data_IF_350525269191
#
_entry.id   IF_350525269191
#
_cell.length_a   1.000
_cell.length_b   1.000
_cell.length_c   1.000
_cell.angle_alpha   90.00
_cell.angle_beta   90.00
_cell.angle_gamma   90.00
#
_symmetry.space_group_name_H-M   'P 1'
#
loop_
_entity.id
_entity.type
_entity.pdbx_description
1 polymer ?
#
# COMPACT_ATOMS: atom_id res chain seq x y z
N UNK A 1 7.88 -11.77 102.94
CA UNK A 1 9.15 -12.22 103.13
C UNK A 1 10.14 -11.92 103.14
N UNK A 2 11.34 -10.84 103.79
CA UNK A 2 12.30 -10.31 103.67
C UNK A 2 12.49 -9.16 102.06
N UNK A 3 12.46 -7.75 102.45
CA UNK A 3 13.87 -7.30 102.56
C UNK A 3 14.85 -7.12 101.91
N UNK A 4 14.92 -5.83 101.32
CA UNK A 4 16.30 -5.59 101.05
C UNK A 4 16.62 -3.33 100.83
N UNK A 5 16.48 -2.56 102.01
CA UNK A 5 16.80 -1.44 101.75
C UNK A 5 18.13 -1.34 101.04
N UNK A 6 18.27 -0.64 99.82
CA UNK A 6 19.11 0.70 100.22
C UNK A 6 19.19 1.83 99.23
N UNK A 7 19.58 2.88 99.95
CA UNK A 7 19.18 4.18 99.14
C UNK A 7 21.26 4.55 98.10
N UNK A 8 20.96 5.38 97.52
CA UNK A 8 22.13 6.53 96.65
C UNK A 8 21.93 7.12 96.06
N UNK A 9 21.86 8.68 96.51
CA UNK A 9 22.48 10.01 95.29
C UNK A 9 21.53 10.11 93.95
N UNK A 10 20.61 11.28 93.95
CA UNK A 10 21.05 12.58 93.37
C UNK A 10 21.10 12.51 91.29
N UNK A 11 20.58 13.09 90.83
CA UNK A 11 20.89 14.49 90.09
C UNK A 11 19.61 14.79 89.22
N UNK A 12 19.03 15.82 89.62
CA UNK A 12 18.06 16.77 89.40
C UNK A 12 18.80 17.25 87.66
N UNK A 13 18.05 17.01 86.42
CA UNK A 13 18.53 17.39 85.01
C UNK A 13 17.07 18.20 84.59
N UNK A 14 17.11 18.89 84.24
CA UNK A 14 15.74 19.85 83.37
C UNK A 14 15.86 19.43 81.71
N UNK A 15 14.55 18.77 81.48
CA UNK A 15 14.00 18.53 80.03
C UNK A 15 13.45 19.59 79.76
N UNK A 16 14.07 20.45 78.76
CA UNK A 16 13.57 21.00 77.61
C UNK A 16 13.54 20.14 76.42
N UNK A 17 11.95 20.00 76.18
CA UNK A 17 11.91 19.60 75.27
C UNK A 17 11.81 20.43 73.98
N UNK A 18 12.97 20.88 73.17
CA UNK A 18 13.09 21.37 72.19
C UNK A 18 12.58 20.24 70.87
N UNK A 19 11.73 21.11 70.08
CA UNK A 19 10.64 20.85 68.88
C UNK A 19 11.75 21.28 68.16
N UNK A 20 12.42 20.47 67.65
CA UNK A 20 12.91 20.52 66.20
C UNK A 20 11.98 20.67 65.30
N UNK A 21 11.99 21.87 64.26
CA UNK A 21 11.58 22.47 63.30
C UNK A 21 12.35 21.48 62.18
N UNK A 22 11.63 20.74 61.82
CA UNK A 22 12.37 19.78 60.14
C UNK A 22 11.84 21.08 59.39
N UNK A 23 12.70 20.96 58.63
CA UNK A 23 12.33 22.21 57.43
C UNK A 23 11.72 21.13 56.38
N UNK A 24 10.47 21.61 56.20
CA UNK A 24 9.50 20.91 55.12
C UNK A 24 10.48 20.52 54.05
N UNK A 25 11.00 19.04 53.88
CA UNK A 25 11.65 18.47 52.35
C UNK A 25 10.50 18.74 51.51
N UNK A 26 11.27 19.79 50.40
CA UNK A 26 10.48 20.06 49.18
C UNK A 26 10.77 18.79 48.42
N UNK A 27 9.74 18.16 48.20
CA UNK A 27 9.54 16.53 47.60
C UNK A 27 9.26 17.80 45.97
N UNK A 28 10.70 17.29 45.30
CA UNK A 28 10.28 17.81 43.91
C UNK A 28 8.78 16.89 43.35
N UNK A 29 8.15 17.62 42.51
CA UNK A 29 7.33 17.59 42.55
C UNK A 29 7.46 16.45 40.89
N UNK A 30 6.68 15.27 40.77
CA UNK A 30 6.78 13.94 40.09
C UNK A 30 7.21 14.16 39.09
N UNK A 31 8.44 14.20 38.29
CA UNK A 31 8.79 14.28 36.44
C UNK A 31 8.23 13.15 36.16
N UNK A 32 6.79 13.58 35.58
CA UNK A 32 6.15 12.61 34.51
C UNK A 32 7.13 12.87 33.27
N UNK A 33 8.38 11.89 33.12
CA UNK A 33 8.90 11.29 31.99
C UNK A 33 8.33 10.69 30.82
N UNK A 34 7.32 11.55 29.80
CA UNK A 34 7.05 11.40 28.77
C UNK A 34 8.33 10.39 27.92
N UNK A 35 7.79 9.06 28.15
CA UNK A 35 8.32 7.92 27.38
C UNK A 35 8.00 8.96 25.86
N UNK A 36 8.82 9.05 25.45
CA UNK A 36 8.97 9.55 23.51
C UNK A 36 8.62 8.09 23.07
N UNK A 37 7.63 7.83 22.18
CA UNK A 37 7.53 6.68 21.96
C UNK A 37 8.24 6.18 20.70
N UNK A 38 9.72 5.75 21.02
CA UNK A 38 10.31 5.01 19.70
C UNK A 38 9.51 4.96 18.66
N UNK A 39 10.31 6.09 17.66
CA UNK A 39 9.66 6.01 15.90
C UNK A 39 9.83 4.63 15.67
N UNK A 40 8.76 4.03 15.36
CA UNK A 40 8.54 2.48 15.31
C UNK A 40 9.46 2.01 13.87
N UNK A 41 9.56 0.81 13.87
CA UNK A 41 10.55 0.39 12.81
C UNK A 41 9.90 0.64 11.36
N UNK A 42 11.24 0.68 10.44
CA UNK A 42 11.69 0.97 8.94
C UNK A 42 10.46 -0.37 8.21
N UNK A 43 9.41 -0.19 8.74
CA UNK A 43 8.04 -0.78 7.73
C UNK A 43 8.59 -0.17 5.96
N UNK A 44 8.32 -0.42 4.87
CA UNK A 44 8.55 -0.20 3.73
C UNK A 44 7.58 0.59 3.54
N UNK A 45 7.62 2.07 3.91
CA UNK A 45 6.50 3.05 3.55
C UNK A 45 7.00 3.75 2.72
N UNK A 46 6.14 4.07 1.95
CA UNK A 46 6.28 4.78 0.26
C UNK A 46 6.58 6.26 0.73
N UNK A 47 7.44 6.47 0.00
CA UNK A 47 8.46 7.53 0.04
C UNK A 47 7.56 9.35 0.11
N UNK A 48 6.19 9.08 -0.21
CA UNK A 48 5.22 9.83 -0.37
C UNK A 48 4.21 10.07 1.10
N UNK A 49 4.62 9.68 1.83
CA UNK A 49 3.89 10.10 3.32
C UNK A 49 5.49 9.98 4.29
N UNK A 50 6.46 9.86 4.06
CA UNK A 50 7.71 9.83 5.09
C UNK A 50 7.49 11.27 6.07
N UNK A 51 6.95 12.35 5.61
CA UNK A 51 6.98 13.14 6.01
C UNK A 51 5.46 13.67 7.26
N UNK A 52 4.83 12.36 7.35
CA UNK A 52 3.97 12.26 8.46
C UNK A 52 4.86 11.28 9.52
N UNK A 53 4.95 12.09 10.96
CA UNK A 53 5.21 11.04 11.98
C UNK A 53 3.61 9.81 12.42
N UNK A 54 4.16 8.42 12.25
CA UNK A 54 3.15 7.60 12.52
C UNK A 54 2.96 6.68 13.76
N UNK A 55 2.30 7.29 14.65
CA UNK A 55 2.67 6.31 15.98
C UNK A 55 2.06 5.04 16.05
N UNK A 56 2.57 4.30 17.24
CA UNK A 56 2.24 2.82 17.37
C UNK A 56 0.71 2.39 17.26
N UNK A 57 -0.11 3.31 17.59
CA UNK A 57 -1.54 2.75 17.51
C UNK A 57 -2.56 3.28 16.33
N UNK A 58 -1.99 4.50 15.48
CA UNK A 58 -1.97 4.44 14.30
C UNK A 58 -1.52 4.07 13.30
N UNK A 59 -0.52 2.88 13.70
CA UNK A 59 -0.06 2.24 12.90
C UNK A 59 -0.69 0.88 13.12
N UNK A 60 -1.27 0.34 13.97
CA UNK A 60 -2.54 -0.82 13.64
C UNK A 60 -4.05 -0.27 13.50
N UNK A 61 -4.26 0.38 13.35
CA UNK A 61 -5.54 0.79 12.76
C UNK A 61 -5.27 1.06 11.11
N UNK A 62 -3.80 1.95 10.48
CA UNK A 62 -3.81 1.39 8.96
C UNK A 62 -3.52 0.04 8.56
N UNK A 63 -2.78 -0.87 9.63
CA UNK A 63 -2.44 -2.06 9.38
C UNK A 63 -3.79 -2.77 9.22
N UNK A 64 -4.92 -2.62 10.09
CA UNK A 64 -6.30 -3.01 9.45
C UNK A 64 -7.07 -2.79 8.74
N UNK A 65 -6.66 -1.47 8.36
CA UNK A 65 -7.47 -1.15 7.14
C UNK A 65 -6.62 -1.97 5.49
N UNK A 66 -5.63 -1.48 6.33
CA UNK A 66 -5.28 -2.18 4.58
C UNK A 66 -5.12 -3.88 4.58
N UNK A 67 -5.17 -4.52 5.61
CA UNK A 67 -5.73 -6.10 5.75
C UNK A 67 -7.17 -6.44 5.54
N UNK A 68 -8.01 -5.35 5.30
CA UNK A 68 -9.53 -5.28 4.93
C UNK A 68 -9.45 -4.91 3.36
N UNK A 69 -8.65 -3.92 2.91
CA UNK A 69 -8.22 -3.45 1.46
C UNK A 69 -7.83 -5.11 0.82
N UNK A 70 -6.75 -5.77 1.23
CA UNK A 70 -5.71 -6.87 0.87
C UNK A 70 -7.47 -8.24 0.39
N UNK A 71 -8.26 -8.40 1.35
CA UNK A 71 -9.59 -8.89 1.83
C UNK A 71 -10.16 -8.88 0.38
N UNK A 72 -10.14 -6.86 0.06
CA UNK A 72 -10.96 -7.15 -1.35
C UNK A 72 -10.41 -6.89 -2.57
N UNK A 73 -9.52 -7.02 -2.31
CA UNK A 73 -8.30 -7.56 -3.74
C UNK A 73 -8.50 -8.79 -4.49
N UNK A 74 -10.00 -9.47 -4.92
CA UNK A 74 -10.27 -10.50 -5.01
C UNK A 74 -9.66 -10.54 -7.06
N UNK A 75 -9.30 -11.45 -7.17
CA UNK A 75 -9.15 -11.63 -8.79
C UNK A 75 -10.72 -12.09 -9.12
N UNK A 76 -10.78 -12.14 -10.48
CA UNK A 76 -12.02 -12.61 -11.59
C UNK A 76 -11.66 -14.01 -11.85
N UNK A 77 -12.76 -14.43 -12.61
CA UNK A 77 -13.16 -15.70 -13.65
C UNK A 77 -12.79 -14.36 -15.02
N UNK A 78 -11.47 -14.73 -15.60
CA UNK A 78 -11.72 -13.96 -17.19
C UNK A 78 -12.52 -14.58 -17.90
N UNK A 79 -13.17 -14.52 -18.80
CA UNK A 79 -13.77 -14.83 -20.12
C UNK A 79 -13.38 -13.87 -21.38
N UNK A 80 -12.67 -12.48 -21.20
CA UNK A 80 -12.53 -11.89 -22.62
C UNK A 80 -10.52 -11.55 -22.15
N UNK A 81 -10.12 -11.63 -22.92
CA UNK A 81 -8.63 -10.62 -23.35
C UNK A 81 -8.82 -9.77 -24.04
N UNK A 82 -8.52 -8.94 -23.74
CA UNK A 82 -8.44 -7.84 -25.19
C UNK A 82 -6.24 -7.24 -25.15
N UNK A 83 -5.65 -6.88 -26.08
CA UNK A 83 -4.46 -6.29 -26.21
C UNK A 83 -4.55 -5.55 -27.29
N UNK A 84 -5.31 -4.12 -27.06
CA UNK A 84 -4.96 -3.44 -28.10
C UNK A 84 -3.80 -3.51 -29.14
N UNK A 85 -2.79 -3.07 -28.47
CA UNK A 85 -1.34 -3.18 -29.20
C UNK A 85 -1.24 -3.73 -30.76
N UNK A 86 -1.31 -5.27 -30.37
CA UNK A 86 -1.49 -6.72 -31.11
C UNK A 86 -2.49 -7.14 -32.16
N UNK A 87 -3.57 -6.35 -31.52
CA UNK A 87 -4.93 -6.46 -31.90
C UNK A 87 -5.92 -7.74 -31.35
N UNK A 88 -5.92 -8.26 -30.27
CA UNK A 88 -6.12 -9.61 -29.83
C UNK A 88 -7.40 -9.03 -28.84
N UNK A 89 -7.94 -9.89 -29.88
CA UNK A 89 -9.36 -9.69 -28.72
C UNK A 89 -10.00 -11.11 -28.71
N UNK A 90 -10.29 -12.36 -27.62
CA UNK A 90 -10.21 -13.56 -27.81
C UNK A 90 -10.91 -14.02 -26.62
N UNK A 91 -11.52 -14.98 -26.22
CA UNK A 91 -12.29 -15.71 -25.47
C UNK A 91 -11.17 -16.32 -24.22
N UNK A 92 -11.78 -16.17 -23.15
CA UNK A 92 -11.20 -17.02 -22.10
C UNK A 92 -11.12 -17.84 -21.84
N UNK A 93 -11.07 -18.98 -21.54
CA UNK A 93 -11.05 -20.76 -21.07
C UNK A 93 -10.52 -20.82 -19.92
N UNK A 94 -10.76 -21.47 -18.92
CA UNK A 94 -10.35 -22.18 -17.80
C UNK A 94 -9.70 -23.28 -17.88
N UNK A 95 -8.49 -23.54 -17.88
CA UNK A 95 -7.63 -24.60 -18.19
C UNK A 95 -7.10 -25.36 -17.00
N UNK A 96 -6.70 -26.82 -16.73
CA UNK A 96 -6.20 -27.17 -15.51
C UNK A 96 -4.79 -27.77 -15.84
N UNK A 97 -4.68 -29.11 -15.41
CA UNK A 97 -3.06 -29.37 -15.46
C UNK A 97 -3.83 -31.05 -15.97
N UNK A 98 -2.45 -31.34 -17.08
CA UNK A 98 -2.61 -32.45 -17.77
C UNK A 98 -1.98 -33.39 -16.54
N UNK A 99 -2.08 -34.38 -16.93
CA UNK A 99 -1.67 -35.75 -16.15
C UNK A 99 -0.28 -35.65 -15.58
N UNK A 100 0.41 -35.54 -16.70
CA UNK A 100 1.89 -34.95 -16.68
C UNK A 100 2.17 -34.12 -15.60
N UNK A 101 1.47 -33.31 -15.41
CA UNK A 101 1.37 -31.63 -14.74
C UNK A 101 1.61 -30.58 -15.02
N UNK A 102 1.57 -30.60 -16.32
CA UNK A 102 1.81 -29.78 -17.20
C UNK A 102 0.58 -28.94 -16.90
N UNK A 103 0.70 -27.27 -17.47
CA UNK A 103 -0.86 -26.75 -17.80
C UNK A 103 -0.95 -26.82 -19.13
N UNK A 104 -2.75 -27.14 -19.11
CA UNK A 104 -3.30 -27.72 -20.31
C UNK A 104 -3.62 -26.33 -21.26
N UNK A 105 -3.17 -26.59 -22.41
CA UNK A 105 -3.28 -25.32 -23.47
C UNK A 105 -5.22 -25.43 -24.38
N UNK A 106 -5.34 -24.40 -24.72
CA UNK A 106 -6.83 -24.15 -25.57
C UNK A 106 -6.35 -25.50 -26.44
N UNK A 107 -7.86 -25.76 -27.01
CA UNK A 107 -7.48 -26.64 -28.23
C UNK A 107 -7.30 -26.23 -29.67
N UNK A 108 -8.37 -24.83 -29.90
CA UNK A 108 -7.80 -23.73 -30.72
C UNK A 108 -7.56 -22.66 -30.84
N UNK A 109 -7.13 -22.09 -31.88
CA UNK A 109 -5.60 -21.33 -32.15
C UNK A 109 -5.76 -20.15 -31.89
N UNK A 110 -7.56 -19.40 -31.35
CA UNK A 110 -8.30 -17.95 -31.03
C UNK A 110 -8.65 -17.88 -30.03
N UNK A 111 -8.63 -18.94 -28.84
CA UNK A 111 -8.73 -18.92 -27.83
C UNK A 111 -8.12 -18.63 -26.85
N UNK A 112 -7.47 -18.08 -25.51
CA UNK A 112 -6.59 -18.11 -24.55
C UNK A 112 -7.37 -19.09 -23.46
N UNK A 113 -5.95 -19.50 -22.39
CA UNK A 113 -6.28 -20.63 -21.12
C UNK A 113 -5.73 -20.05 -20.06
N UNK A 114 -6.79 -19.46 -18.88
CA UNK A 114 -6.36 -18.99 -18.17
C UNK A 114 -6.10 -20.59 -16.77
N UNK A 115 -4.64 -20.51 -16.28
CA UNK A 115 -4.62 -21.21 -15.68
C UNK A 115 -5.75 -21.53 -14.02
N UNK A 116 -6.97 -21.83 -14.17
CA UNK A 116 -7.33 -21.76 -12.49
C UNK A 116 -6.69 -22.33 -11.51
N UNK A 117 -6.01 -23.39 -11.57
CA UNK A 117 -5.78 -23.74 -10.57
C UNK A 117 -4.55 -23.00 -9.70
N UNK A 118 -4.36 -21.90 -10.66
CA UNK A 118 -3.35 -21.01 -10.02
C UNK A 118 -4.00 -19.55 -9.10
N UNK A 119 -3.83 -18.64 -9.23
CA UNK A 119 -3.98 -17.33 -8.71
C UNK A 119 -5.46 -16.89 -9.68
N UNK A 120 -6.17 -16.23 -9.23
CA UNK A 120 -7.04 -15.64 -10.33
C UNK A 120 -6.60 -13.91 -10.79
N UNK A 121 -6.90 -13.50 -11.61
CA UNK A 121 -6.38 -12.08 -12.19
C UNK A 121 -6.73 -11.40 -11.61
N UNK A 122 -5.86 -10.61 -10.68
CA UNK A 122 -6.18 -9.66 -9.91
C UNK A 122 -6.01 -10.01 -8.60
N UNK A 123 -6.18 -10.96 -8.18
CA UNK A 123 -5.60 -11.38 -7.06
C UNK A 123 -3.82 -10.63 -6.54
N UNK A 124 -3.47 -10.89 -4.76
CA UNK A 124 -1.98 -11.27 -5.69
C UNK A 124 -1.85 -12.52 -5.70
N UNK A 125 -0.50 -12.42 -6.18
CA UNK A 125 -0.08 -13.48 -6.92
C UNK A 125 0.47 -13.55 -8.70
N UNK A 126 0.40 -14.57 -8.79
CA UNK A 126 1.31 -14.50 -10.31
C UNK A 126 -0.28 -14.98 -11.36
N UNK A 127 -1.19 -14.72 -11.72
CA UNK A 127 -2.20 -15.33 -12.98
C UNK A 127 -1.63 -15.13 -14.15
N UNK A 128 -1.91 -16.84 -14.44
CA UNK A 128 -1.43 -16.82 -15.67
C UNK A 128 -2.32 -17.03 -17.36
N UNK A 129 -1.76 -16.79 -18.18
CA UNK A 129 -2.84 -17.31 -19.17
C UNK A 129 -2.14 -17.57 -20.28
N UNK A 130 -2.85 -18.34 -20.89
CA UNK A 130 -1.41 -19.22 -22.11
C UNK A 130 -2.34 -18.92 -23.51
N UNK A 131 -1.57 -18.80 -24.89
CA UNK A 131 -2.39 -18.83 -25.92
C UNK A 131 -1.41 -19.47 -26.87
N UNK A 132 -1.88 -20.04 -28.50
CA UNK A 132 -0.93 -20.37 -29.15
C UNK A 132 -0.35 -19.69 -30.18
N UNK A 133 0.64 -19.71 -30.78
CA UNK A 133 1.89 -18.91 -31.41
C UNK A 133 1.65 -18.91 -32.71
N UNK A 134 1.52 -20.17 -33.20
CA UNK A 134 0.57 -20.27 -34.74
C UNK A 134 0.47 -21.62 -34.20
N UNK A 135 -0.22 -21.70 -35.53
CA UNK A 135 -0.76 -23.41 -36.42
C UNK A 135 -0.39 -23.81 -37.69
N UNK A 136 -0.13 -24.62 -38.44
CA UNK A 136 -0.19 -25.24 -39.87
C UNK A 136 -0.92 -24.31 -40.68
N UNK A 137 -2.02 -23.58 -40.28
CA UNK A 137 -2.91 -22.32 -40.80
C UNK A 137 -2.44 -21.11 -40.87
N UNK A 138 -1.01 -21.05 -40.03
CA UNK A 138 -0.94 -19.33 -39.83
C UNK A 138 -0.64 -18.94 -38.61
N UNK A 139 -0.87 -17.77 -38.38
CA UNK A 139 -0.45 -17.15 -37.10
C UNK A 139 -1.77 -17.26 -36.09
N UNK A 140 -1.64 -17.60 -34.82
CA UNK A 140 -2.31 -17.55 -34.17
C UNK A 140 -2.58 -16.44 -33.29
N UNK A 141 -3.60 -16.76 -31.88
CA UNK A 141 -4.08 -15.70 -31.06
C UNK A 141 -2.82 -14.60 -30.09
N UNK A 142 -1.74 -15.20 -29.80
CA UNK A 142 -1.14 -14.67 -29.40
C UNK A 142 0.84 -14.98 -30.15
N UNK A 143 0.48 -14.52 -31.42
CA UNK A 143 1.98 -14.89 -32.47
C UNK A 143 2.58 -13.53 -32.43
N UNK A 144 1.68 -12.22 -32.17
CA UNK A 144 2.56 -11.15 -32.03
C UNK A 144 2.80 -10.69 -30.76
N UNK A 145 2.75 -11.44 -29.58
CA UNK A 145 3.22 -11.16 -28.41
C UNK A 145 4.58 -10.46 -28.03
N UNK A 146 5.77 -11.34 -29.16
CA UNK A 146 6.53 -10.71 -29.13
C UNK A 146 7.20 -8.90 -28.87
N UNK A 147 5.81 -8.55 -29.97
CA UNK A 147 5.84 -6.99 -29.86
C UNK A 147 5.47 -6.45 -28.82
N UNK A 148 4.93 -6.48 -27.95
CA UNK A 148 4.71 -5.73 -26.68
C UNK A 148 5.73 -5.40 -25.93
N UNK A 149 5.56 -4.08 -25.30
CA UNK A 149 6.52 -3.41 -24.96
C UNK A 149 6.27 -2.71 -23.67
N UNK A 150 6.90 -2.51 -22.66
CA UNK A 150 6.79 -1.90 -21.56
C UNK A 150 5.77 -0.98 -21.49
N UNK A 151 4.29 -1.12 -20.38
CA UNK A 151 3.19 -0.03 -20.87
C UNK A 151 2.02 -0.14 -21.65
N UNK A 152 2.02 -1.04 -22.43
CA UNK A 152 1.23 -1.78 -23.11
C UNK A 152 0.17 -2.29 -22.12
N UNK A 153 -1.21 -2.27 -22.78
CA UNK A 153 -2.30 -2.38 -21.99
C UNK A 153 -2.69 -3.74 -22.40
N UNK A 154 -2.94 -4.44 -20.82
CA UNK A 154 -3.81 -6.00 -21.31
C UNK A 154 -4.96 -5.52 -20.69
N UNK A 155 -6.17 -6.08 -20.74
CA UNK A 155 -7.67 -5.27 -20.70
C UNK A 155 -8.16 -7.44 -20.28
N UNK A 156 -8.68 -7.40 -19.38
CA UNK A 156 -9.42 -8.54 -19.02
C UNK A 156 -10.88 -8.19 -18.16
N UNK A 157 -12.01 -9.31 -18.79
CA UNK A 157 -13.18 -8.86 -17.96
C UNK A 157 -13.95 -10.44 -17.84
N UNK A 158 -14.77 -10.48 -16.92
CA UNK A 158 -15.69 -10.91 -16.21
C UNK A 158 -16.62 -11.20 -17.10
N UNK A 159 -17.84 -12.17 -16.86
CA UNK A 159 -18.94 -12.21 -16.80
C UNK A 159 -19.71 -11.05 -16.37
N UNK A 160 -19.88 -10.72 -15.18
CA UNK A 160 -19.75 -9.43 -14.75
C UNK A 160 -20.08 -8.06 -14.71
N UNK A 161 -19.08 -7.78 -16.17
CA UNK A 161 -18.56 -6.81 -16.50
C UNK A 161 -17.75 -6.19 -15.62
N UNK A 162 -16.90 -7.07 -14.59
CA UNK A 162 -15.90 -6.15 -13.68
C UNK A 162 -14.69 -6.29 -15.11
N UNK A 163 -14.29 -5.46 -15.30
CA UNK A 163 -12.56 -5.28 -15.57
C UNK A 163 -11.24 -4.84 -14.92
N UNK A 164 -10.24 -5.27 -15.24
CA UNK A 164 -9.08 -5.49 -14.81
C UNK A 164 -7.95 -4.89 -15.69
N UNK A 165 -7.33 -3.55 -15.84
CA UNK A 165 -6.34 -2.82 -16.62
C UNK A 165 -5.36 -3.77 -16.07
N UNK A 166 -4.11 -4.37 -16.87
CA UNK A 166 -3.08 -4.87 -16.51
C UNK A 166 -1.93 -3.76 -17.67
N UNK A 167 -0.91 -3.13 -16.92
CA UNK A 167 0.47 -2.72 -18.08
C UNK A 167 2.04 -3.62 -18.20
N UNK A 168 1.63 -3.69 -19.02
CA UNK A 168 3.27 -4.46 -19.41
C UNK A 168 4.51 -4.23 -18.60
N UNK A 169 5.19 -5.27 -17.89
CA UNK A 169 6.56 -4.92 -17.36
C UNK A 169 7.77 -5.00 -17.77
N UNK A 170 7.68 -6.69 -18.42
CA UNK A 170 8.63 -6.73 -18.81
C UNK A 170 8.49 -8.26 -19.70
N UNK A 171 9.18 -8.60 -20.74
CA UNK A 171 9.08 -10.14 -21.23
C UNK A 171 10.80 -10.63 -21.36
N UNK A 172 10.17 -11.69 -21.41
CA UNK A 172 11.61 -12.68 -21.11
C UNK A 172 11.45 -13.91 -22.30
N UNK A 173 11.97 -14.62 -22.71
CA UNK A 173 12.27 -16.10 -23.47
C UNK A 173 13.04 -17.19 -22.48
N UNK A 174 12.73 -18.06 -22.20
CA UNK A 174 12.89 -19.70 -21.50
C UNK A 174 12.86 -20.50 -22.75
N UNK A 175 13.90 -21.25 -22.02
CA UNK A 175 13.99 -22.80 -22.66
C UNK A 175 12.92 -23.59 -21.71
N UNK A 176 11.57 -23.85 -21.97
CA UNK A 176 10.69 -25.03 -22.27
C UNK A 176 10.97 -25.43 -20.65
N UNK A 177 11.90 -26.13 -20.53
CA UNK A 177 12.38 -27.13 -19.57
C UNK A 177 13.10 -25.98 -17.94
N UNK A 178 13.86 -24.65 -18.37
CA UNK A 178 14.63 -24.02 -17.68
C UNK A 178 13.78 -22.94 -17.16
N UNK A 179 12.63 -22.88 -17.61
CA UNK A 179 11.49 -22.00 -17.20
C UNK A 179 11.35 -21.96 -15.52
N UNK A 180 11.49 -20.69 -14.61
CA UNK A 180 11.30 -20.41 -13.42
C UNK A 180 10.07 -20.46 -12.97
N UNK A 181 9.40 -21.90 -13.19
CA UNK A 181 8.25 -21.82 -12.85
C UNK A 181 7.92 -21.17 -11.69
N UNK A 182 8.22 -20.88 -10.44
CA UNK A 182 7.77 -20.28 -9.18
C UNK A 182 7.65 -19.27 -9.41
N UNK A 183 8.40 -17.90 -10.43
CA UNK A 183 8.00 -16.72 -10.84
C UNK A 183 7.01 -16.75 -11.39
N UNK A 184 6.83 -17.50 -12.44
CA UNK A 184 5.90 -17.72 -13.91
C UNK A 184 4.52 -17.88 -12.95
N UNK A 185 4.13 -19.33 -12.23
CA UNK A 185 2.94 -19.66 -11.21
C UNK A 185 2.95 -19.26 -9.66
N UNK A 186 4.05 -19.11 -9.14
CA UNK A 186 4.11 -18.79 -7.81
C UNK A 186 3.49 -17.23 -7.33
N UNK A 187 3.45 -17.27 -5.37
CA UNK A 187 3.15 -16.49 -5.05
C UNK A 187 3.92 -15.28 -5.17
N UNK A 188 3.33 -14.36 -5.12
CA UNK A 188 3.68 -12.40 -4.82
C UNK A 188 2.60 -11.66 -4.41
N UNK A 189 3.69 -10.67 -3.59
CA UNK A 189 3.08 -9.38 -3.15
C UNK A 189 2.37 -8.27 -4.06
N UNK A 190 2.58 -8.50 -5.15
CA UNK A 190 2.12 -7.92 -6.43
C UNK A 190 0.89 -8.25 -7.28
N UNK A 191 -0.29 -7.76 -7.76
CA UNK A 191 -1.31 -8.52 -8.81
C UNK A 191 -0.42 -8.51 -10.20
N UNK A 192 0.14 -9.51 -10.19
CA UNK A 192 0.48 -10.02 -11.59
C UNK A 192 -0.09 -10.47 -12.50
N UNK A 193 -0.07 -10.75 -14.01
CA UNK A 193 -0.26 -11.44 -14.98
C UNK A 193 0.66 -11.76 -15.83
N UNK A 194 0.86 -12.75 -15.96
CA UNK A 194 2.16 -14.05 -16.77
C UNK A 194 1.18 -14.56 -18.09
N UNK A 195 1.23 -13.59 -19.72
CA UNK A 195 1.08 -14.33 -20.43
C UNK A 195 2.45 -15.18 -21.29
N UNK A 196 1.55 -16.65 -21.53
CA UNK A 196 2.91 -17.33 -22.11
C UNK A 196 2.78 -17.88 -23.71
N UNK A 197 2.93 -17.68 -24.58
CA UNK A 197 3.36 -18.41 -25.71
C UNK A 197 4.69 -19.62 -26.19
N UNK A 198 4.27 -20.07 -27.00
CA UNK A 198 5.61 -20.80 -27.88
C UNK A 198 6.41 -19.71 -28.58
N UNK A 199 7.58 -19.72 -28.54
CA UNK A 199 8.68 -18.71 -29.43
C UNK A 199 9.70 -19.79 -29.66
N UNK A 200 11.02 -19.10 -30.49
CA UNK A 200 12.00 -19.48 -30.68
C UNK A 200 12.09 -20.82 -32.39
N UNK A 201 12.95 -21.53 -32.06
CA UNK A 201 12.96 -22.55 -33.16
C UNK A 201 12.04 -23.67 -32.96
N UNK A 202 11.19 -23.96 -34.14
CA UNK A 202 10.14 -25.54 -33.90
C UNK A 202 11.02 -26.45 -34.24
N UNK A 203 11.37 -27.21 -33.41
CA UNK A 203 11.56 -28.80 -33.29
C UNK A 203 10.98 -29.47 -33.74
N UNK A 204 11.12 -30.00 -34.80
CA UNK A 204 10.20 -31.05 -35.62
C UNK A 204 10.26 -32.52 -35.04
N UNK A 205 11.23 -33.23 -34.29
CA UNK A 205 11.34 -34.20 -33.48
C UNK A 205 9.94 -34.23 -32.38
N UNK A 206 9.96 -33.05 -31.32
CA UNK A 206 8.73 -32.79 -30.67
C UNK A 206 7.92 -32.14 -30.82
N UNK A 207 7.73 -31.62 -31.69
CA UNK A 207 6.57 -30.65 -32.64
C UNK A 207 6.29 -30.01 -31.65
N UNK A 208 7.47 -29.04 -31.21
CA UNK A 208 7.01 -27.90 -30.28
C UNK A 208 8.20 -26.94 -30.48
N UNK A 209 8.29 -25.56 -30.29
CA UNK A 209 9.09 -24.99 -30.17
C UNK A 209 9.59 -24.82 -28.79
N UNK A 210 11.27 -24.83 -28.67
CA UNK A 210 12.07 -25.20 -27.63
C UNK A 210 11.86 -24.10 -26.44
N UNK A 211 11.47 -22.44 -26.74
CA UNK A 211 11.73 -21.60 -26.01
C UNK A 211 9.96 -21.42 -25.62
N UNK A 212 9.71 -20.35 -24.77
CA UNK A 212 8.52 -20.03 -23.90
C UNK A 212 8.59 -18.19 -23.82
N UNK A 213 8.00 -17.59 -24.30
CA UNK A 213 8.07 -16.15 -24.05
C UNK A 213 6.85 -16.11 -22.98
N UNK A 214 7.09 -15.54 -22.12
CA UNK A 214 6.99 -14.98 -20.85
C UNK A 214 6.52 -13.40 -21.09
N UNK A 215 5.44 -13.02 -21.05
CA UNK A 215 4.83 -11.34 -20.41
C UNK A 215 4.37 -11.21 -19.81
N UNK A 216 5.42 -10.11 -18.72
CA UNK A 216 4.63 -9.88 -17.25
C UNK A 216 3.97 -8.87 -16.85
N UNK A 217 2.95 -8.71 -16.86
CA UNK A 217 2.31 -7.58 -16.44
C UNK A 217 1.19 -7.24 -14.87
N UNK A 218 1.60 -5.93 -14.83
CA UNK A 218 1.28 -5.77 -13.76
C UNK A 218 -0.29 -4.84 -13.40
N UNK A 219 -0.87 -5.64 -12.48
CA UNK A 219 -2.38 -4.51 -12.52
C UNK A 219 -2.59 -2.98 -11.85
N UNK A 220 -2.85 -2.56 -12.75
CA UNK A 220 -2.97 -1.05 -13.08
C UNK A 220 -4.96 -0.45 -12.44
N UNK A 221 -5.34 -1.18 -13.18
CA UNK A 221 -6.93 -0.62 -12.69
C UNK A 221 -7.49 -2.18 -12.38
N UNK A 222 -8.83 -1.53 -11.24
CA UNK A 222 -9.77 -2.63 -11.78
C UNK A 222 -11.10 -1.84 -11.22
N UNK A 223 -11.87 -1.75 -11.94
CA UNK A 223 -13.34 -1.39 -12.07
C UNK A 223 -14.00 -1.34 -10.81
N UNK A 224 -13.41 -2.81 -9.86
CA UNK A 224 -14.34 -3.10 -8.71
C UNK A 224 -13.67 -2.47 -7.79
N UNK A 225 -12.53 -1.83 -7.70
CA UNK A 225 -11.93 -0.99 -6.59
C UNK A 225 -12.22 0.33 -6.50
N UNK A 226 -12.82 1.02 -6.24
CA UNK A 226 -12.80 2.80 -5.84
C UNK A 226 -11.43 3.22 -5.27
N UNK A 227 -10.67 4.08 -5.97
CA UNK A 227 -9.35 4.61 -5.48
C UNK A 227 -10.11 5.48 -4.43
N UNK A 228 -10.15 5.43 -2.99
CA UNK A 228 -10.51 6.02 -2.21
C UNK A 228 -9.24 7.33 -1.96
N UNK A 229 -9.67 8.65 -2.08
CA UNK A 229 -8.65 9.78 -2.07
C UNK A 229 -9.74 10.26 -1.02
N UNK A 230 -9.40 10.79 0.38
CA UNK A 230 -9.56 11.51 1.55
C UNK A 230 -10.60 12.63 1.22
N UNK A 231 -11.12 12.99 1.97
CA UNK A 231 -12.11 14.07 1.65
C UNK A 231 -11.09 15.48 2.20
N UNK A 232 -11.30 16.55 1.26
CA UNK A 232 -10.98 17.81 1.74
C UNK A 232 -11.12 18.26 3.38
N UNK A 233 -9.98 18.76 4.34
CA UNK A 233 -10.55 19.46 5.54
C UNK A 233 -11.44 20.32 5.49
N UNK A 234 -12.30 20.37 6.60
CA UNK A 234 -13.03 21.73 6.32
C UNK A 234 -13.06 22.39 7.48
N UNK A 235 -13.70 23.83 7.18
CA UNK A 235 -13.12 25.18 8.45
C UNK A 235 -12.14 25.54 8.02
N UNK A 236 -11.66 25.66 6.86
CA UNK A 236 -10.16 26.46 6.73
C UNK A 236 -10.96 27.84 7.20
N UNK A 237 -9.48 28.38 7.77
CA UNK A 237 -9.89 29.22 8.60
C UNK A 237 -8.75 29.87 8.67
N UNK A 238 -8.38 31.61 8.20
CA UNK A 238 -7.37 32.92 8.76
C UNK A 238 -6.91 33.26 9.50
N UNK A 239 -6.20 33.49 10.95
CA UNK A 239 -6.77 34.31 11.69
C UNK A 239 -4.93 34.99 12.07
N UNK A 240 -5.01 35.91 11.52
CA UNK A 240 -3.56 36.78 11.49
C UNK A 240 -2.28 35.76 10.86
N UNK A 241 -1.77 35.84 11.27
CA UNK A 241 -0.58 34.79 10.66
C UNK A 241 -0.53 33.70 10.66
N UNK A 242 -1.86 32.57 11.17
CA UNK A 242 -2.17 31.72 11.48
C UNK A 242 -3.17 30.91 10.18
N UNK A 243 -2.89 29.59 9.98
CA UNK A 243 -3.95 28.82 9.04
C UNK A 243 -4.67 27.65 9.87
N UNK A 244 -6.07 27.44 10.34
CA UNK A 244 -6.38 26.59 11.21
C UNK A 244 -7.56 25.67 10.17
N UNK A 245 -7.74 24.59 10.47
CA UNK A 245 -8.52 23.77 10.17
C UNK A 245 -9.14 22.53 11.03
N UNK A 246 -10.58 22.31 10.12
CA UNK A 246 -10.87 20.77 11.66
C UNK A 246 -10.28 19.67 10.89
N UNK A 247 -10.20 18.66 12.41
CA UNK A 247 -9.60 17.72 11.45
C UNK A 247 -10.24 16.56 10.76
N UNK A 248 -10.19 15.87 9.82
CA UNK A 248 -10.87 15.50 8.34
C UNK A 248 -10.41 13.62 9.89
N UNK A 249 -11.74 13.22 10.28
CA UNK A 249 -11.60 11.99 10.91
C UNK A 249 -11.72 10.69 10.45
N UNK A 250 -11.62 10.18 9.15
CA UNK A 250 -11.44 9.33 8.34
C UNK A 250 -9.79 8.34 8.68
N UNK A 251 -10.30 7.15 9.35
CA UNK A 251 -9.35 6.52 9.95
C UNK A 251 -8.00 6.19 9.04
N UNK A 252 -8.28 6.35 7.38
CA UNK A 252 -6.90 6.14 6.39
C UNK A 252 -6.41 7.84 6.70
N UNK A 253 -6.57 8.21 7.02
CA UNK A 253 -5.82 9.96 7.30
C UNK A 253 -4.51 10.39 7.75
N UNK A 254 -3.28 10.61 7.46
CA UNK A 254 -2.33 10.47 8.43
C UNK A 254 -1.27 11.68 8.38
N UNK A 255 -2.14 12.71 7.88
CA UNK A 255 -1.84 13.87 8.21
C UNK A 255 -2.35 15.10 6.73
N UNK A 256 -1.55 16.43 6.53
CA UNK A 256 -2.48 17.55 5.83
C UNK A 256 -0.85 18.16 5.36
N UNK A 257 -1.40 18.89 3.74
CA UNK A 257 -0.25 19.46 3.56
C UNK A 257 -0.86 20.91 3.27
N UNK A 258 -0.30 21.65 3.74
CA UNK A 258 -0.75 23.20 3.33
C UNK A 258 0.10 24.23 2.40
N UNK A 259 -0.58 24.58 1.44
CA UNK A 259 0.13 25.48 0.47
C UNK A 259 -0.41 26.33 0.40
N UNK A 260 1.04 27.47 0.07
CA UNK A 260 0.71 29.15 -0.36
C UNK A 260 0.05 29.04 -1.73
N UNK A 261 -0.68 29.55 -1.94
CA UNK A 261 -0.83 30.05 -3.60
C UNK A 261 -0.96 31.35 -3.94
N UNK A 262 -0.18 31.15 -4.87
CA UNK A 262 0.06 32.97 -5.41
C UNK A 262 -0.14 32.86 -7.52
N UNK A 263 -0.75 33.63 -7.74
CA UNK A 263 -0.99 33.24 -9.07
C UNK A 263 -1.47 32.05 -9.25
N UNK A 264 -1.19 31.15 -10.26
CA UNK A 264 -1.12 30.17 -10.54
C UNK A 264 0.01 28.82 -9.72
N UNK A 265 0.92 29.55 -8.84
CA UNK A 265 2.25 28.69 -8.31
C UNK A 265 1.76 28.31 -7.01
N UNK A 266 1.90 27.02 -6.72
CA UNK A 266 1.50 26.19 -5.66
C UNK A 266 3.06 26.02 -4.84
N UNK A 267 2.95 26.43 -3.34
CA UNK A 267 4.22 25.82 -2.69
C UNK A 267 3.59 25.35 -1.63
N UNK A 268 4.38 23.96 -1.51
CA UNK A 268 3.87 23.59 0.26
C UNK A 268 5.17 23.82 0.91
N UNK A 269 4.06 24.81 2.51
CA UNK A 269 4.70 25.42 3.03
C UNK A 269 4.80 24.38 4.24
N UNK A 270 3.84 23.52 4.30
CA UNK A 270 4.26 22.55 5.58
C UNK A 270 3.57 21.30 5.78
N UNK A 271 3.65 20.26 6.46
CA UNK A 271 3.38 19.42 6.43
C UNK A 271 2.70 19.10 7.98
N UNK A 272 1.56 18.54 8.41
CA UNK A 272 0.76 18.86 9.43
C UNK A 272 0.28 17.12 9.88
N UNK A 273 0.94 16.31 10.70
CA UNK A 273 0.40 15.00 11.09
C UNK A 273 -1.12 14.97 11.51
N UNK A 274 -1.67 14.29 11.59
CA UNK A 274 -2.71 13.67 11.81
C UNK A 274 -3.79 13.92 13.41
N UNK A 275 -2.43 13.52 14.36
CA UNK A 275 -2.57 14.06 15.66
C UNK A 275 -2.04 15.34 16.18
N UNK A 276 -1.37 16.14 15.51
CA UNK A 276 -0.88 17.40 16.07
C UNK A 276 -1.90 18.65 15.84
N UNK A 277 -1.31 19.63 16.22
CA UNK A 277 -3.02 20.62 15.85
C UNK A 277 -2.54 21.12 14.95
N UNK A 278 -3.99 21.47 14.16
CA UNK A 278 -4.56 21.42 13.04
C UNK A 278 -4.09 23.07 12.60
N UNK A 279 -3.11 23.15 12.98
CA UNK A 279 -2.78 25.30 12.79
C UNK A 279 -1.55 25.17 12.12
N UNK A 280 -0.62 25.70 11.51
CA UNK A 280 0.45 26.26 10.50
C UNK A 280 0.33 27.93 10.72
N UNK A 281 1.67 28.28 11.05
CA UNK A 281 1.83 29.71 11.02
C UNK A 281 2.61 29.88 9.50
N UNK A 282 1.68 31.07 9.07
CA UNK A 282 1.59 31.51 7.66
C UNK A 282 1.77 33.12 7.45
N UNK A 283 2.85 33.05 7.07
CA UNK A 283 3.45 35.03 6.77
C UNK A 283 2.38 35.88 5.50
N UNK A 284 2.12 36.89 5.86
CA UNK A 284 1.19 37.66 5.17
C UNK A 284 2.33 37.87 3.74
N UNK A 285 1.68 37.65 2.59
CA UNK A 285 2.28 37.96 1.20
C UNK A 285 0.62 38.69 0.89
N UNK A 286 1.43 39.51 -0.15
CA UNK A 286 0.30 40.40 -0.81
C UNK A 286 -0.58 39.15 -1.96
N UNK A 287 -1.96 39.19 -2.09
CA UNK A 287 -2.90 38.18 -2.87
C UNK A 287 -1.96 36.83 -2.35
N UNK A 288 -1.55 36.33 -1.48
CA UNK A 288 -1.57 35.10 -0.91
C UNK A 288 -2.67 34.16 -0.41
N UNK A 289 -2.67 33.40 -1.12
CA UNK A 289 -3.80 32.23 -0.79
C UNK A 289 -3.34 31.17 -0.32
N UNK A 290 -4.46 30.45 1.19
CA UNK A 290 -3.82 29.09 2.06
C UNK A 290 -4.87 28.08 1.19
N UNK A 291 -4.40 26.77 0.69
CA UNK A 291 -5.41 25.65 1.05
C UNK A 291 -4.53 24.40 1.47
N UNK A 292 -5.38 23.65 2.51
CA UNK A 292 -4.85 22.36 3.29
C UNK A 292 -5.38 21.29 2.32
N UNK A 293 -4.53 19.99 2.01
CA UNK A 293 -5.31 18.74 1.83
C UNK A 293 -5.17 17.93 2.52
N UNK A 294 -6.02 16.88 2.74
CA UNK A 294 -5.82 16.09 3.91
C UNK A 294 -5.07 14.68 2.75
N UNK A 295 -4.45 13.86 3.45
CA UNK A 295 -3.39 12.95 3.33
C UNK A 295 -3.72 12.15 3.72
N UNK A 296 -4.05 10.54 2.84
CA UNK A 296 -3.84 9.15 3.50
C UNK A 296 -2.86 8.37 3.73
N UNK A 297 -3.08 7.33 4.51
CA UNK A 297 -1.86 6.36 4.49
C UNK A 297 -1.66 5.52 3.24
N UNK A 298 -2.39 5.34 2.30
CA UNK A 298 -1.58 5.27 0.59
C UNK A 298 -1.11 6.48 -0.20
N UNK A 299 -0.73 7.67 0.49
CA UNK A 299 -0.30 8.37 -0.20
C UNK A 299 -1.12 9.61 -1.06
N UNK A 300 -2.46 8.79 -0.69
CA UNK A 300 -3.27 9.46 -1.60
C UNK A 300 -4.20 11.14 -1.40
N UNK A 301 -3.73 12.12 -1.90
CA UNK A 301 -4.33 13.16 -1.53
C UNK A 301 -5.77 14.04 -2.04
N UNK A 302 -6.17 14.78 -1.32
CA UNK A 302 -7.54 15.18 -0.98
C UNK A 302 -8.09 16.28 -2.52
N UNK A 303 -8.67 16.67 -2.78
CA UNK A 303 -9.03 18.06 -3.63
C UNK A 303 -8.74 19.10 -2.27
N UNK A 304 -8.33 20.25 -2.89
CA UNK A 304 -7.81 21.38 -2.00
C UNK A 304 -9.43 21.96 -1.46
N UNK A 305 -8.86 22.30 -0.12
CA UNK A 305 -10.28 23.05 0.61
C UNK A 305 -10.52 24.27 -0.21
N UNK A 306 -11.33 25.00 0.25
CA UNK A 306 -11.65 26.19 -0.07
C UNK A 306 -10.66 26.99 -0.03
N UNK A 307 -9.78 27.92 -0.41
CA UNK A 307 -9.18 28.93 -0.27
C UNK A 307 -9.32 30.07 0.52
N UNK A 308 -8.36 30.16 1.65
CA UNK A 308 -8.93 31.51 2.50
C UNK A 308 -7.42 32.43 2.21
N UNK A 309 -7.78 34.01 2.10
CA UNK A 309 -7.33 34.72 2.13
C UNK A 309 -6.69 35.32 3.54
#
# INVERSE_FOLDING_TARGET
>A
MKIFLTSITAIVAIIILAFAMHPFATEEPPTIQVKHDQQPAKGKIVSRIAEFPIYANQQREIETLRTAKQKQQTGIIPVRIKIPAIQVDAPVIQVGKTTNGQMEVPNNTVETGWYNPGYKPGSLGNAVIAGHVDSKKGAAVFFYLKELQAGDEILLADKSGRKLTFAVQSKKSYLAEKAPINQIFGSSTNRLLNLITCTGTFDYERRTHIDRLVVTAKLVNDTALKKEVPKAPTNVKRSGDSVTWYANRAPDVVGYRVYQVEAEKKVKIASVAANERKSVEAKRGEGTRFVVVSVNSDGGVSRDSGSVD
#
